data_IF_695921281887
#
_entry.id   IF_695921281887
#
_cell.length_a   1.000
_cell.length_b   1.000
_cell.length_c   1.000
_cell.angle_alpha   90.00
_cell.angle_beta   90.00
_cell.angle_gamma   90.00
#
_symmetry.space_group_name_H-M   'P 1'
#
loop_
_entity.id
_entity.type
_entity.pdbx_description
1 polymer ?
#
# COMPACT_ATOMS: atom_id res chain seq x y z
N UNK A 1 -21.56 6.76 -1.37
CA UNK A 1 -20.64 6.26 -0.61
C UNK A 1 -19.58 7.08 -0.96
N UNK A 2 -19.22 7.79 -0.78
CA UNK A 2 -18.11 8.95 -1.30
C UNK A 2 -16.57 8.21 -1.66
N UNK A 3 -16.03 8.25 -2.79
CA UNK A 3 -14.76 8.17 -3.58
C UNK A 3 -14.03 9.68 -2.93
N UNK A 4 -13.52 9.69 -1.86
CA UNK A 4 -12.50 10.98 -1.87
C UNK A 4 -11.50 11.08 -3.02
N UNK A 5 -11.40 12.31 -3.61
CA UNK A 5 -10.53 12.36 -4.59
C UNK A 5 -9.28 12.53 -3.76
N UNK A 6 -8.14 11.54 -4.87
CA UNK A 6 -7.08 11.43 -5.70
C UNK A 6 -6.17 11.63 -4.70
N UNK A 7 -6.50 10.64 -3.78
CA UNK A 7 -4.77 9.91 -3.33
C UNK A 7 -3.64 9.75 -3.88
N UNK A 8 -2.28 10.86 -3.80
CA UNK A 8 -1.17 10.17 -5.31
C UNK A 8 -1.32 9.03 -5.83
N UNK A 9 -1.88 8.41 -6.66
CA UNK A 9 -2.15 7.07 -7.28
C UNK A 9 -1.01 6.99 -8.08
N UNK A 10 0.14 6.19 -8.38
CA UNK A 10 0.78 5.89 -9.35
C UNK A 10 -0.21 4.58 -9.70
N UNK A 11 -0.11 4.52 -11.69
CA UNK A 11 0.04 3.39 -12.06
C UNK A 11 0.32 2.36 -11.62
N UNK A 12 -0.87 1.22 -11.73
CA UNK A 12 -0.73 -0.33 -11.98
C UNK A 12 -1.74 -0.47 -10.67
N UNK A 13 -1.51 -1.51 -10.50
CA UNK A 13 -2.42 -2.53 -8.89
C UNK A 13 -1.54 -2.91 -7.78
N UNK A 14 -1.91 -3.08 -6.50
CA UNK A 14 -1.03 -3.94 -5.76
C UNK A 14 -1.24 -5.12 -5.64
N UNK A 15 0.06 -5.91 -5.77
CA UNK A 15 -0.27 -7.29 -5.76
C UNK A 15 -1.19 -7.96 -4.33
N UNK A 16 -1.91 -8.94 -4.62
CA UNK A 16 -2.77 -9.67 -3.53
C UNK A 16 -1.84 -10.55 -2.60
N UNK A 17 -1.50 -10.14 -1.49
CA UNK A 17 -0.79 -10.65 -0.13
C UNK A 17 -1.99 -11.31 0.69
N UNK A 18 -1.94 -12.89 0.83
CA UNK A 18 -2.88 -13.81 1.35
C UNK A 18 -2.08 -13.96 2.90
N UNK A 19 -1.18 -13.44 2.92
CA UNK A 19 -0.38 -13.81 4.37
C UNK A 19 -0.59 -12.37 5.47
N UNK A 20 -1.16 -12.44 6.91
CA UNK A 20 -1.13 -11.25 7.78
C UNK A 20 -0.61 -11.77 8.82
N UNK A 21 -0.12 -11.36 9.72
CA UNK A 21 1.12 -11.27 11.09
C UNK A 21 -0.25 -10.71 11.90
N UNK A 22 -0.17 -11.66 12.99
CA UNK A 22 -0.97 -11.37 14.22
C UNK A 22 -0.94 -10.41 15.27
N UNK A 23 -0.45 -9.22 14.62
CA UNK A 23 -0.49 -8.12 15.19
C UNK A 23 -2.02 -7.02 15.42
N UNK A 24 -2.56 -7.00 15.81
CA UNK A 24 -3.66 -6.06 16.09
C UNK A 24 -3.33 -4.63 15.04
N UNK A 25 -2.02 -3.94 15.52
CA UNK A 25 -1.73 -2.47 14.53
C UNK A 25 -0.28 -2.88 14.16
N UNK A 26 -0.45 -3.78 13.13
CA UNK A 26 0.96 -3.51 12.25
C UNK A 26 1.30 -1.88 11.54
N UNK A 27 2.73 -1.71 12.16
CA UNK A 27 3.46 -0.36 11.73
C UNK A 27 3.16 -0.57 10.29
N UNK A 28 2.91 0.73 9.65
CA UNK A 28 3.15 1.22 8.42
C UNK A 28 4.08 1.71 8.04
N UNK A 29 4.72 1.51 7.02
CA UNK A 29 6.13 2.17 6.22
C UNK A 29 5.99 3.10 5.10
N UNK A 30 4.61 3.05 4.96
CA UNK A 30 3.94 4.41 3.73
C UNK A 30 2.25 4.45 4.46
N UNK A 31 2.22 5.61 4.07
CA UNK A 31 0.57 5.53 3.78
C UNK A 31 0.36 6.06 2.52
N UNK A 32 1.31 5.85 1.77
CA UNK A 32 0.90 6.98 0.16
C UNK A 32 1.51 6.30 -0.74
N UNK A 33 1.05 6.11 -2.19
CA UNK A 33 2.20 5.91 -2.93
C UNK A 33 3.12 7.01 -2.94
N UNK A 34 3.18 8.38 -3.41
CA UNK A 34 4.08 8.79 -2.96
C UNK A 34 5.02 9.03 -1.93
N UNK A 35 4.99 8.22 -0.97
CA UNK A 35 5.77 8.34 0.24
C UNK A 35 7.26 7.04 -0.73
N UNK A 36 6.52 6.47 -1.23
CA UNK A 36 7.27 5.14 -2.10
C UNK A 36 8.22 5.72 -3.30
N UNK A 37 9.40 5.21 -3.42
CA UNK A 37 10.35 5.70 -4.66
C UNK A 37 9.68 4.82 -6.38
N UNK A 38 10.21 5.89 -6.85
CA UNK A 38 10.05 5.21 -8.54
C UNK A 38 8.67 5.12 -8.46
N UNK A 39 8.44 4.44 -9.08
CA UNK A 39 6.70 2.98 -9.69
C UNK A 39 6.17 2.77 -8.02
N UNK A 40 6.98 2.80 -7.41
CA UNK A 40 6.73 1.90 -6.05
C UNK A 40 5.12 2.37 -5.73
N UNK A 41 4.11 1.26 -5.33
CA UNK A 41 3.18 2.17 -4.51
C UNK A 41 3.11 1.26 -3.12
N UNK A 42 2.31 2.33 -2.25
CA UNK A 42 1.71 1.89 -1.32
C UNK A 42 0.49 0.60 -0.77
N UNK A 43 0.90 -0.66 -0.45
CA UNK A 43 0.15 -1.63 -0.96
C UNK A 43 -0.03 -2.41 0.55
N UNK A 44 -1.39 -2.82 0.75
CA UNK A 44 -1.37 -4.08 2.39
C UNK A 44 -0.69 -4.91 2.19
N UNK A 45 0.26 -5.14 2.73
CA UNK A 45 1.66 -5.96 2.93
C UNK A 45 1.50 -7.52 4.11
N UNK A 46 1.84 -8.06 4.15
CA UNK A 46 1.89 -9.03 5.43
C UNK A 46 1.68 -8.55 6.51
N UNK A 47 2.43 -7.65 6.67
CA UNK A 47 2.28 -6.99 8.24
C UNK A 47 2.32 -5.37 7.98
N UNK A 48 1.16 -4.80 7.63
CA UNK A 48 0.72 -3.51 7.72
C UNK A 48 1.02 -3.14 6.42
N UNK A 49 1.41 -1.77 5.84
CA UNK A 49 1.49 -1.24 4.65
C UNK A 49 3.23 -1.27 4.36
N UNK A 50 3.37 -1.60 3.04
CA UNK A 50 4.49 -1.33 2.38
C UNK A 50 4.94 -1.31 1.38
N UNK A 51 5.90 -0.60 0.33
CA UNK A 51 5.88 -0.31 -0.89
C UNK A 51 6.18 -1.05 -1.75
N UNK A 52 5.83 -1.77 -3.21
CA UNK A 52 5.63 -2.33 -3.28
C UNK A 52 5.73 -2.29 -4.80
N UNK A 53 6.17 -3.18 -5.61
CA UNK A 53 5.99 -2.94 -7.61
C UNK A 53 4.52 -3.66 -7.76
N UNK A 54 4.16 -2.19 -8.61
CA UNK A 54 2.56 -2.64 -8.76
C UNK A 54 2.65 -4.13 -10.12
N UNK A 55 1.33 -4.76 -10.48
CA UNK A 55 1.30 -5.62 -11.04
C UNK A 55 0.54 -4.59 -12.28
#
# INVERSE_FOLDING_TARGET
KGQNPSLSTKPGSCPVVLIRCAMLNPPNRCEQDAECSGAMKCCEGACGKTCMDPR
#
